data_IF_847711313154
#
_entry.id   IF_847711313154
#
_cell.length_a   1.000
_cell.length_b   1.000
_cell.length_c   1.000
_cell.angle_alpha   90.00
_cell.angle_beta   90.00
_cell.angle_gamma   90.00
#
_symmetry.space_group_name_H-M   'P 1'
#
loop_
_entity.id
_entity.type
_entity.pdbx_description
1 polymer ?
#
# COMPACT_ATOMS: atom_id res chain seq x y z
N UNK A 1 5.81 -10.13 16.87
CA UNK A 1 6.16 -8.55 16.68
C UNK A 1 5.13 -7.57 16.45
N UNK A 2 5.40 -5.96 17.02
CA UNK A 2 4.49 -5.20 17.09
C UNK A 2 5.11 -4.03 16.36
N UNK A 3 4.33 -3.53 15.22
CA UNK A 3 5.32 -2.35 14.21
C UNK A 3 4.53 -1.57 13.55
N UNK A 4 5.14 -0.28 13.38
CA UNK A 4 4.33 0.63 12.86
C UNK A 4 3.52 1.72 13.69
N UNK A 5 3.35 1.56 14.90
CA UNK A 5 2.62 2.91 15.74
C UNK A 5 1.94 4.09 15.22
N UNK A 6 0.63 4.38 15.34
CA UNK A 6 0.37 5.26 14.84
C UNK A 6 -0.83 6.44 15.89
N UNK A 7 -0.77 6.90 16.26
CA UNK A 7 -1.53 7.68 17.05
C UNK A 7 -2.73 8.59 16.47
N UNK A 8 -3.96 8.06 17.34
CA UNK A 8 -5.53 8.54 17.04
C UNK A 8 -4.89 10.34 17.19
N UNK A 9 -5.73 11.33 16.20
CA UNK A 9 -5.38 12.86 16.99
C UNK A 9 -6.01 13.35 18.11
N UNK A 10 -7.05 12.65 18.32
CA UNK A 10 -7.33 13.05 20.08
C UNK A 10 -6.73 12.50 20.59
N UNK A 11 -5.44 11.57 20.93
CA UNK A 11 -4.44 11.06 21.95
C UNK A 11 -5.16 10.25 22.38
N UNK A 12 -6.48 9.20 22.27
CA UNK A 12 -7.16 8.30 22.82
C UNK A 12 -6.70 6.86 22.35
N UNK A 13 -5.93 6.73 21.60
CA UNK A 13 -6.30 5.00 20.68
C UNK A 13 -4.35 5.48 19.92
N UNK A 14 -4.06 4.08 20.06
CA UNK A 14 -2.62 4.02 19.38
C UNK A 14 -3.14 2.54 18.53
N UNK A 15 -3.12 2.80 16.65
CA UNK A 15 -3.28 1.76 16.13
C UNK A 15 -1.50 1.44 15.77
N UNK A 16 -1.30 0.37 15.86
CA UNK A 16 -0.34 -1.13 15.41
C UNK A 16 -0.43 -1.94 14.56
N UNK A 17 0.60 -2.59 14.11
CA UNK A 17 0.17 -3.86 13.56
C UNK A 17 0.63 -5.21 14.40
N UNK A 18 0.26 -5.42 14.56
CA UNK A 18 0.53 -7.53 15.30
C UNK A 18 0.37 -8.46 14.44
N UNK A 19 1.52 -9.17 14.48
CA UNK A 19 2.12 -10.61 13.83
C UNK A 19 1.22 -11.48 14.63
N UNK A 20 0.24 -12.32 14.08
CA UNK A 20 0.00 -13.57 14.56
C UNK A 20 -0.27 -14.59 13.36
N UNK A 21 0.30 -15.83 13.91
CA UNK A 21 0.54 -17.15 12.90
C UNK A 21 0.83 -16.56 11.42
N UNK A 22 1.71 -16.03 11.56
CA UNK A 22 2.14 -15.96 9.57
C UNK A 22 1.12 -14.30 9.20
N UNK A 23 0.19 -13.65 9.49
CA UNK A 23 -0.27 -13.01 9.05
C UNK A 23 -0.15 -11.73 9.61
N UNK A 24 -0.25 -10.34 9.46
CA UNK A 24 -0.68 -9.14 10.02
C UNK A 24 -1.36 -8.27 10.03
N UNK A 25 -2.26 -8.22 11.28
CA UNK A 25 -3.24 -7.56 11.06
C UNK A 25 -3.03 -6.16 12.09
N UNK A 26 -3.88 -5.35 11.76
CA UNK A 26 -4.26 -3.63 12.67
C UNK A 26 -4.65 -4.06 13.34
N UNK A 27 -4.32 -3.86 14.96
CA UNK A 27 -4.69 -4.24 16.49
C UNK A 27 -5.15 -2.41 16.31
N UNK A 28 -5.76 -1.80 17.67
CA UNK A 28 -6.02 -0.79 18.19
C UNK A 28 -6.01 -0.89 19.21
N UNK A 29 -4.88 -0.11 20.55
CA UNK A 29 -5.55 -0.17 22.27
C UNK A 29 -5.84 0.78 22.27
N UNK A 30 -6.79 1.10 23.01
CA UNK A 30 -8.14 2.18 23.52
C UNK A 30 -6.89 2.88 25.12
N UNK A 31 -6.65 3.82 25.12
CA UNK A 31 -5.84 4.02 26.00
C UNK A 31 -6.38 4.41 27.58
N UNK A 32 -7.94 4.43 27.63
CA UNK A 32 -8.57 5.25 28.75
C UNK A 32 -9.21 4.14 29.30
N UNK A 33 -8.99 2.34 28.72
CA UNK A 33 -9.57 1.20 29.48
C UNK A 33 -8.35 0.11 29.64
N UNK A 34 -6.86 0.42 28.71
CA UNK A 34 -6.01 -0.46 27.99
C UNK A 34 -6.66 -1.43 27.47
N UNK A 35 -8.14 -1.61 26.55
CA UNK A 35 -8.50 -2.61 25.82
C UNK A 35 -8.33 -2.96 24.21
N UNK A 36 -7.41 -3.81 24.27
CA UNK A 36 -7.07 -4.04 22.95
C UNK A 36 -7.78 -4.83 22.03
N UNK A 37 -8.28 -4.68 20.12
CA UNK A 37 -9.06 -4.85 19.46
C UNK A 37 -8.42 -5.00 18.13
N UNK A 38 -8.40 -6.81 17.98
CA UNK A 38 -7.87 -6.44 16.54
C UNK A 38 -8.89 -6.38 15.44
N UNK A 39 -8.43 -5.40 14.59
CA UNK A 39 -8.81 -4.94 13.74
C UNK A 39 -9.86 -5.26 12.49
N UNK A 40 -8.77 -6.01 11.84
CA UNK A 40 -8.97 -6.41 10.79
C UNK A 40 -8.81 -7.81 10.70
N UNK A 41 -7.95 -8.58 12.17
CA UNK A 41 -8.27 -10.21 11.93
C UNK A 41 -8.64 -11.01 10.62
N UNK A 42 -8.16 -11.02 9.91
CA UNK A 42 -8.65 -11.86 8.44
C UNK A 42 -6.80 -12.55 8.40
N UNK A 43 -6.60 -13.21 7.04
CA UNK A 43 -5.58 -13.90 6.73
C UNK A 43 -4.26 -13.24 5.68
N UNK A 44 -5.10 -12.08 5.51
CA UNK A 44 -4.23 -11.03 4.50
C UNK A 44 -3.13 -10.59 5.69
N UNK A 45 -2.02 -9.82 4.70
CA UNK A 45 -1.30 -8.94 5.69
C UNK A 45 -1.30 -7.52 5.34
N UNK A 46 -1.67 -6.61 6.65
CA UNK A 46 -1.84 -5.80 6.81
C UNK A 46 -1.01 -4.59 7.47
N UNK A 47 -0.40 -3.47 6.93
CA UNK A 47 0.75 -2.44 7.66
C UNK A 47 0.12 -0.96 7.04
N UNK A 48 1.23 -0.19 8.04
CA UNK A 48 1.61 0.83 7.97
C UNK A 48 -0.29 1.65 8.46
N UNK A 49 -0.82 1.31 9.47
CA UNK A 49 -2.02 2.18 9.76
C UNK A 49 -1.97 3.61 9.89
N UNK A 50 -2.31 4.83 9.44
CA UNK A 50 -2.68 6.40 9.58
C UNK A 50 -3.98 6.47 9.96
N UNK A 51 -4.51 7.52 11.28
CA UNK A 51 -5.47 7.71 10.97
C UNK A 51 -6.12 9.15 10.58
N UNK A 52 -7.43 8.89 10.05
CA UNK A 52 -7.80 10.61 9.76
C UNK A 52 -8.25 11.68 10.74
N UNK A 53 -8.29 12.41 10.71
CA UNK A 53 -8.27 14.07 11.46
C UNK A 53 -9.20 13.67 12.68
N UNK A 54 -10.23 12.89 12.37
CA UNK A 54 -11.64 12.34 13.35
C UNK A 54 -11.60 11.83 13.99
N UNK A 55 -10.35 10.77 13.96
CA UNK A 55 -9.73 9.45 15.26
C UNK A 55 -11.15 8.42 14.83
N UNK A 56 -11.84 8.32 13.50
CA UNK A 56 -12.48 7.46 13.21
C UNK A 56 -12.40 6.43 12.23
N UNK A 57 -11.15 6.39 11.23
CA UNK A 57 -10.98 5.82 9.91
C UNK A 57 -9.28 5.67 10.53
N UNK A 58 -9.11 4.99 9.48
CA UNK A 58 -7.73 4.05 9.38
C UNK A 58 -7.30 3.89 7.70
N UNK A 59 -6.38 4.78 7.40
CA UNK A 59 -5.58 4.21 5.84
C UNK A 59 -5.19 3.04 6.19
N UNK A 60 -4.86 2.45 5.35
CA UNK A 60 -3.65 1.06 5.37
C UNK A 60 -3.09 0.32 4.50
N UNK A 61 -2.11 -0.53 4.07
CA UNK A 61 -1.53 -0.67 3.37
C UNK A 61 -1.72 -2.78 3.21
N UNK A 62 -2.70 -3.26 2.59
CA UNK A 62 -2.71 -4.62 1.84
C UNK A 62 -2.42 -5.02 0.91
N UNK A 63 -2.44 -6.68 0.84
CA UNK A 63 -2.28 -7.37 0.10
C UNK A 63 -3.69 -8.05 -0.53
N UNK A 64 -4.93 -7.56 0.82
CA UNK A 64 -6.01 -8.51 0.44
C UNK A 64 -6.66 -8.89 -1.34
N UNK A 65 -6.21 -7.47 -2.54
CA UNK A 65 -7.02 -7.93 -3.52
C UNK A 65 -8.43 -6.77 -3.88
N UNK A 66 -9.60 -7.85 -3.89
CA UNK A 66 -10.93 -7.24 -3.86
C UNK A 66 -11.68 -8.07 -2.77
N UNK A 67 -10.90 -8.59 -1.74
CA UNK A 67 -11.56 -9.68 -0.68
C UNK A 67 -12.02 -8.27 0.29
N UNK A 68 -12.95 -7.96 0.75
CA UNK A 68 -13.12 -6.63 1.48
C UNK A 68 -13.81 -7.18 2.55
N UNK A 69 -14.54 -8.26 2.81
CA UNK A 69 -15.47 -9.10 3.64
C UNK A 69 -14.58 -9.99 4.22
N UNK A 70 -13.93 -10.59 5.59
CA UNK A 70 -12.88 -11.08 6.11
C UNK A 70 -13.55 -12.25 6.64
N UNK A 71 -14.96 -12.34 6.91
CA UNK A 71 -15.98 -13.55 7.07
C UNK A 71 -15.36 -14.41 6.22
N UNK A 72 -15.70 -14.04 4.47
CA UNK A 72 -15.53 -15.17 3.50
C UNK A 72 -14.22 -15.64 2.51
N UNK A 73 -13.47 -15.12 3.81
CA UNK A 73 -11.95 -15.88 2.94
C UNK A 73 -12.00 -16.93 3.27
N UNK A 74 -11.33 -18.14 2.64
CA UNK A 74 -10.68 -19.79 2.61
C UNK A 74 -9.20 -19.75 2.70
N UNK A 75 -8.01 -20.37 3.15
CA UNK A 75 -7.17 -21.10 2.60
C UNK A 75 -7.02 -21.16 1.29
N UNK A 76 -8.10 -22.08 0.79
CA UNK A 76 -8.45 -22.38 -0.96
C UNK A 76 -8.30 -20.92 -1.96
N UNK A 77 -9.04 -19.90 -1.40
CA UNK A 77 -8.44 -18.88 -1.84
C UNK A 77 -7.65 -18.02 -1.81
N UNK A 78 -6.31 -18.70 -1.17
CA UNK A 78 -5.40 -17.99 -1.63
C UNK A 78 -4.40 -19.00 -2.07
N UNK A 79 -4.39 -19.50 -3.28
CA UNK A 79 -3.66 -20.91 -3.71
C UNK A 79 -3.30 -19.79 -5.14
N UNK A 80 -4.22 -18.75 -5.87
CA UNK A 80 -3.90 -18.03 -6.43
C UNK A 80 -3.67 -16.51 -6.30
N UNK A 81 -3.60 -16.27 -4.96
CA UNK A 81 -3.28 -15.00 -3.93
C UNK A 81 -2.42 -14.37 -4.27
N UNK A 82 -1.96 -13.00 -4.74
CA UNK A 82 -0.99 -12.37 -5.39
C UNK A 82 -0.22 -11.50 -3.86
N UNK A 83 0.12 -12.10 -3.08
CA UNK A 83 1.32 -11.47 -2.03
C UNK A 83 2.43 -10.18 -2.19
N UNK A 84 2.59 -9.63 -3.41
CA UNK A 84 3.28 -8.80 -3.88
C UNK A 84 2.60 -7.25 -4.63
N UNK A 85 1.16 -7.46 -4.32
CA UNK A 85 0.44 -6.50 -4.92
C UNK A 85 -0.43 -5.57 -4.08
N UNK A 86 0.70 -4.73 -3.26
CA UNK A 86 0.09 -4.38 -1.95
C UNK A 86 -1.04 -2.83 -2.75
N UNK A 87 -2.19 -2.56 -1.78
CA UNK A 87 -2.65 -1.55 -2.37
C UNK A 87 -3.38 -0.90 -0.77
N UNK A 88 -3.96 0.36 -1.09
CA UNK A 88 -4.51 1.46 0.11
C UNK A 88 -5.99 0.97 0.70
N UNK A 89 -6.08 0.69 1.63
CA UNK A 89 -7.10 0.42 2.10
C UNK A 89 -7.52 1.62 2.93
N UNK A 90 -9.25 1.61 3.05
CA UNK A 90 -10.17 2.32 4.32
C UNK A 90 -10.97 1.75 5.00
N UNK A 91 -10.12 1.52 6.07
CA UNK A 91 -11.50 0.83 7.42
C UNK A 91 -12.05 2.11 7.86
N UNK A 92 -13.44 1.79 8.51
CA UNK A 92 -13.86 2.85 9.72
C UNK A 92 -13.80 1.73 10.67
N UNK A 93 -13.28 2.34 12.01
CA UNK A 93 -12.91 1.66 13.29
C UNK A 93 -14.51 1.06 13.86
N UNK A 94 -15.60 1.53 13.89
CA UNK A 94 -16.38 1.23 14.52
C UNK A 94 -17.64 0.37 13.55
N UNK A 95 -17.82 0.65 12.31
CA UNK A 95 -18.19 -0.65 11.69
C UNK A 95 -17.60 -1.68 11.21
N UNK A 96 -16.42 -1.80 10.96
CA UNK A 96 -15.01 -2.93 10.64
C UNK A 96 -15.00 -2.97 8.88
N UNK A 97 -16.15 -1.89 8.29
CA UNK A 97 -16.24 -1.79 6.92
C UNK A 97 -15.07 -1.62 6.17
N UNK A 98 -14.06 -2.39 5.65
CA UNK A 98 -13.25 -2.05 4.68
C UNK A 98 -14.02 -1.74 3.38
N UNK A 99 -13.19 -0.61 2.62
CA UNK A 99 -13.00 -0.18 1.08
C UNK A 99 -11.46 -0.38 0.16
N UNK A 100 -11.50 -0.78 -0.57
CA UNK A 100 -10.22 -0.35 -1.61
C UNK A 100 -10.38 0.93 -1.72
N UNK A 101 -9.13 1.89 -2.08
CA UNK A 101 -9.16 3.15 -2.11
C UNK A 101 -7.63 2.97 -3.96
N UNK A 102 -7.14 2.48 -3.76
CA UNK A 102 -6.23 1.91 -5.09
C UNK A 102 -6.50 0.55 -5.70
N UNK A 103 -6.33 0.39 -6.87
CA UNK A 103 -6.39 -1.01 -7.35
C UNK A 103 -5.36 -0.66 -8.73
N UNK A 104 -4.07 -1.97 -8.89
CA UNK A 104 -3.10 -1.63 -9.36
C UNK A 104 -2.15 -2.67 -9.14
N UNK A 105 -1.14 -2.86 -10.04
CA UNK A 105 -0.31 -4.16 -9.94
C UNK A 105 1.27 -3.44 -9.10
N UNK A 106 0.80 -2.15 -8.99
CA UNK A 106 2.01 -1.28 -8.14
C UNK A 106 2.05 -1.47 -7.19
N UNK A 107 2.68 -1.40 -6.34
CA UNK A 107 2.98 -1.03 -5.07
C UNK A 107 2.91 -0.04 -4.29
N UNK A 108 2.28 0.25 -3.55
CA UNK A 108 2.09 0.93 -2.26
C UNK A 108 2.54 1.37 -1.22
N UNK A 109 2.95 2.37 -0.62
CA UNK A 109 3.63 2.66 1.25
C UNK A 109 3.20 3.71 1.25
N UNK A 110 3.06 4.20 2.84
CA UNK A 110 3.23 5.60 3.84
C UNK A 110 2.06 6.00 3.36
N UNK A 111 0.69 5.33 3.18
CA UNK A 111 -0.23 6.31 3.48
C UNK A 111 -1.10 7.25 4.34
N UNK A 112 -1.05 8.16 4.59
CA UNK A 112 -1.58 9.53 5.41
C UNK A 112 -3.20 10.39 4.52
N UNK A 113 -3.46 10.47 5.62
CA UNK A 113 -4.40 11.59 5.61
C UNK A 113 -4.11 13.16 5.31
N UNK A 114 -4.68 13.43 4.53
CA UNK A 114 -5.11 14.75 4.48
C UNK A 114 -5.58 15.36 5.50
N UNK A 115 -5.49 16.19 6.62
CA UNK A 115 -6.61 17.00 7.39
C UNK A 115 -7.76 17.65 7.38
N UNK A 116 -7.64 18.75 6.41
CA UNK A 116 -8.35 19.70 5.92
C UNK A 116 -9.10 19.51 4.56
N UNK A 117 -8.33 18.27 3.59
CA UNK A 117 -8.99 17.98 2.76
C UNK A 117 -9.57 16.51 2.45
N UNK A 118 -10.55 16.03 1.45
CA UNK A 118 -11.03 14.83 1.29
C UNK A 118 -9.44 14.01 0.36
N UNK A 119 -8.58 14.08 0.90
CA UNK A 119 -7.20 13.23 0.18
C UNK A 119 -6.42 12.20 1.04
N UNK A 120 -5.68 11.66 0.53
CA UNK A 120 -5.12 10.27 0.91
C UNK A 120 -3.80 10.63 0.08
N UNK A 121 -2.50 10.62 1.02
CA UNK A 121 -1.06 10.84 0.27
C UNK A 121 -0.47 9.83 0.21
N UNK A 122 0.14 9.03 -0.98
CA UNK A 122 0.63 8.00 -0.42
C UNK A 122 1.84 7.54 -1.51
N UNK A 123 3.03 6.94 -1.00
CA UNK A 123 3.62 6.48 -2.28
C UNK A 123 4.30 4.98 -3.16
N UNK A 124 4.47 5.21 -4.12
CA UNK A 124 4.20 4.25 -5.25
C UNK A 124 4.75 4.22 -6.18
N UNK A 125 5.14 2.75 -6.88
CA UNK A 125 6.19 2.36 -7.61
C UNK A 125 6.32 2.55 -9.06
N UNK A 126 5.16 3.15 -9.09
CA UNK A 126 4.22 3.11 -10.57
C UNK A 126 5.03 3.50 -11.96
N UNK A 127 6.08 3.73 -11.55
CA UNK A 127 6.62 4.02 -12.70
C UNK A 127 8.49 3.20 -12.69
N UNK A 128 8.56 2.60 -11.82
CA UNK A 128 9.73 1.73 -10.98
C UNK A 128 10.79 2.49 -10.26
N UNK A 129 10.22 3.56 -9.81
CA UNK A 129 10.62 4.51 -8.38
C UNK A 129 9.64 4.66 -7.36
N UNK A 130 9.97 5.20 -6.33
CA UNK A 130 9.05 5.27 -5.48
C UNK A 130 8.78 7.04 -5.37
N UNK A 131 7.57 7.32 -5.96
CA UNK A 131 7.12 8.76 -6.07
C UNK A 131 5.99 8.87 -5.45
N UNK A 132 5.82 10.31 -4.48
CA UNK A 132 4.52 10.42 -4.00
C UNK A 132 3.23 10.76 -4.67
N UNK A 133 1.77 10.47 -4.56
CA UNK A 133 0.59 10.20 -5.58
C UNK A 133 -0.39 11.15 -4.42
N UNK A 134 -1.43 11.55 -4.40
CA UNK A 134 -2.39 12.49 -3.97
C UNK A 134 -3.71 11.58 -4.62
N UNK A 135 -4.30 11.23 -3.91
CA UNK A 135 -5.16 10.20 -3.98
C UNK A 135 -6.92 11.44 -3.83
N UNK A 136 -7.46 11.54 -4.56
CA UNK A 136 -8.79 12.35 -3.88
C UNK A 136 -10.24 11.57 -3.80
N UNK A 137 -10.81 11.31 -2.49
CA UNK A 137 -11.36 10.45 -1.94
C UNK A 137 -12.81 10.69 -2.95
N UNK A 138 -13.32 12.15 -3.61
CA UNK A 138 -14.44 12.25 -3.81
C UNK A 138 -14.83 11.84 -5.33
N UNK A 139 -13.42 12.13 -6.12
CA UNK A 139 -13.25 11.90 -7.57
C UNK A 139 -13.10 10.64 -7.66
N UNK A 140 -12.16 9.92 -6.57
CA UNK A 140 -11.24 8.24 -6.61
C UNK A 140 -10.11 8.27 -7.93
N UNK A 141 -10.01 9.71 -8.21
CA UNK A 141 -8.66 9.71 -9.18
C UNK A 141 -7.21 9.78 -7.97
N UNK A 142 -6.50 9.27 -8.73
CA UNK A 142 -4.87 9.21 -8.23
C UNK A 142 -4.29 9.73 -9.17
N UNK A 143 -2.79 11.04 -8.90
CA UNK A 143 -2.27 11.06 -9.91
C UNK A 143 -1.15 11.77 -8.85
N UNK A 144 0.31 11.33 -9.61
CA UNK A 144 1.62 11.63 -9.17
C UNK A 144 1.79 12.93 -8.60
N UNK A 145 2.32 13.65 -7.43
CA UNK A 145 2.75 15.10 -7.29
C UNK A 145 4.31 15.06 -7.39
N UNK A 146 5.01 13.77 -7.11
CA UNK A 146 6.52 14.26 -7.53
C UNK A 146 6.67 13.16 -8.75
N UNK A 147 8.21 13.56 -9.30
CA UNK A 147 9.14 12.64 -10.49
C UNK A 147 10.18 12.72 -9.73
N UNK A 148 10.59 11.82 -9.16
CA UNK A 148 11.77 11.29 -8.56
C UNK A 148 12.24 10.17 -9.09
N UNK A 149 13.80 10.13 -9.71
CA UNK A 149 14.32 9.17 -10.24
C UNK A 149 15.22 7.72 -8.79
N UNK A 150 14.94 8.53 -7.49
CA UNK A 150 15.73 7.79 -6.21
C UNK A 150 14.94 7.33 -5.51
N UNK A 151 14.07 7.78 -5.47
CA UNK A 151 13.27 6.86 -4.29
C UNK A 151 12.49 7.78 -3.19
N UNK A 152 11.29 7.27 -2.30
CA UNK A 152 10.98 8.04 -1.41
C UNK A 152 10.03 7.12 -0.14
N UNK A 153 10.65 7.47 0.99
CA UNK A 153 9.78 6.80 2.04
C UNK A 153 9.61 7.88 3.13
N UNK A 154 8.29 7.25 3.92
CA UNK A 154 8.08 8.08 5.12
C UNK A 154 7.44 9.63 4.78
N UNK A 155 6.26 9.30 4.98
CA UNK A 155 5.26 11.00 4.51
C UNK A 155 4.90 11.38 6.13
N UNK A 156 5.09 12.40 6.30
CA UNK A 156 4.11 13.13 7.54
C UNK A 156 3.86 14.62 6.87
N UNK A 157 2.08 14.40 7.54
CA UNK A 157 1.99 16.19 7.29
C UNK A 157 1.63 17.17 8.62
N UNK A 158 1.56 18.38 8.42
CA UNK A 158 1.13 19.13 9.46
C UNK A 158 -0.08 19.25 9.68
N UNK A 159 -0.80 19.33 10.78
CA UNK A 159 -1.91 19.56 11.20
C UNK A 159 -3.25 20.74 10.50
N UNK A 160 -2.65 21.46 9.99
CA UNK A 160 -2.87 22.23 8.68
C UNK A 160 -2.79 22.05 6.87
N UNK A 161 -2.35 21.01 6.62
CA UNK A 161 -1.69 20.55 5.38
C UNK A 161 -0.99 21.56 5.12
N UNK A 162 0.03 22.54 5.50
CA UNK A 162 0.73 23.09 4.88
C UNK A 162 2.10 22.68 4.67
N UNK A 163 2.58 21.80 5.09
CA UNK A 163 3.77 20.75 5.38
C UNK A 163 3.56 19.75 4.99
N UNK A 164 4.55 18.84 4.01
CA UNK A 164 4.75 17.87 4.21
C UNK A 164 6.40 17.34 4.38
N UNK A 165 6.57 16.32 4.88
CA UNK A 165 8.01 16.09 5.34
C UNK A 165 8.50 14.35 4.60
N UNK A 166 9.42 14.34 4.31
CA UNK A 166 9.59 12.90 3.65
C UNK A 166 11.29 12.70 3.79
N UNK A 167 11.34 11.18 3.64
CA UNK A 167 12.61 10.64 3.05
C UNK A 167 12.96 10.89 1.84
N UNK A 168 14.14 11.15 1.26
CA UNK A 168 14.06 10.98 -0.13
C UNK A 168 15.89 10.41 -0.20
N UNK A 169 15.79 9.45 -1.45
CA UNK A 169 17.71 9.03 -1.59
C UNK A 169 18.11 9.92 -2.06
N UNK A 170 19.42 11.03 -1.63
CA UNK A 170 20.18 11.58 -2.96
C UNK A 170 21.70 11.42 -2.45
N UNK A 171 22.52 11.47 -3.49
CA UNK A 171 24.00 11.70 -3.04
C UNK A 171 24.35 10.27 -2.75
N UNK A 172 24.20 9.76 -1.76
CA UNK A 172 25.04 8.70 -1.50
C UNK A 172 24.42 8.14 0.03
N UNK A 173 23.17 8.52 0.34
CA UNK A 173 21.75 8.79 1.91
C UNK A 173 20.60 9.00 1.56
N UNK A 174 19.78 8.95 2.76
CA UNK A 174 18.21 9.50 2.94
C UNK A 174 18.79 10.71 3.50
N UNK A 175 17.80 11.39 3.06
CA UNK A 175 17.87 13.16 3.67
C UNK A 175 16.30 12.97 3.66
N UNK A 176 16.06 14.02 4.58
CA UNK A 176 14.36 14.98 4.58
C UNK A 176 14.36 15.82 4.06
N UNK A 177 13.31 15.55 3.01
CA UNK A 177 12.63 16.82 2.52
C UNK A 177 11.59 17.45 2.87
N UNK A 178 11.64 18.49 2.41
CA UNK A 178 10.34 19.55 2.50
C UNK A 178 9.45 20.02 1.73
N UNK A 179 8.10 19.42 1.62
CA UNK A 179 7.18 19.92 0.78
C UNK A 179 5.96 21.19 1.22
N UNK A 180 6.08 22.51 0.51
CA UNK A 180 5.19 23.27 1.41
C UNK A 180 3.86 22.90 0.37
N UNK A 181 2.63 23.18 1.11
CA UNK A 181 1.55 23.10 0.02
C UNK A 181 1.24 21.38 -0.62
N UNK A 182 1.17 20.74 0.04
CA UNK A 182 1.00 19.35 -0.81
C UNK A 182 -0.07 19.49 -1.70
N UNK A 183 -1.02 19.68 -0.74
CA UNK A 183 -2.44 19.68 -1.77
C UNK A 183 -2.49 20.75 -3.21
N UNK A 184 -1.78 21.64 -3.14
CA UNK A 184 -1.81 22.66 -4.10
C UNK A 184 -0.55 22.15 -5.30
N UNK A 185 0.31 21.47 -4.96
CA UNK A 185 0.93 20.88 -6.23
C UNK A 185 0.37 19.90 -7.58
N UNK A 186 1.09 20.61 -8.47
CA UNK A 186 0.44 20.16 -9.41
C UNK A 186 1.04 18.45 -10.05
N UNK A 187 -0.11 18.10 -10.70
CA UNK A 187 -0.06 16.72 -10.96
C UNK A 187 1.07 16.98 -12.24
N UNK A 188 2.28 15.92 -11.97
CA UNK A 188 3.41 15.30 -12.50
C UNK A 188 2.92 14.45 -13.65
N UNK A 189 3.55 14.52 -14.96
CA UNK A 189 4.03 13.06 -15.91
C UNK A 189 4.84 12.39 -14.97
N UNK A 190 4.75 11.02 -14.78
CA UNK A 190 6.02 10.57 -14.51
C UNK A 190 6.08 9.15 -15.67
N UNK A 191 6.90 8.74 -16.19
CA UNK A 191 7.30 7.78 -17.51
C UNK A 191 8.03 6.47 -17.00
N UNK A 192 7.43 5.71 -16.97
CA UNK A 192 8.18 4.09 -16.56
C UNK A 192 9.70 4.44 -17.03
N UNK A 193 10.60 3.79 -16.08
CA UNK A 193 11.79 3.71 -16.29
C UNK A 193 11.95 2.64 -17.20
N UNK A 194 13.50 2.58 -17.45
CA UNK A 194 14.17 1.47 -18.45
C UNK A 194 13.56 0.08 -17.46
N UNK A 195 13.85 -0.19 -16.39
CA UNK A 195 13.62 -1.40 -15.79
C UNK A 195 12.07 -1.79 -15.83
N UNK A 196 11.06 -0.63 -15.54
CA UNK A 196 9.83 -1.09 -16.11
C UNK A 196 9.32 -1.43 -17.48
N UNK A 197 10.06 -0.99 -18.06
CA UNK A 197 9.78 -1.24 -19.72
C UNK A 197 10.31 -2.53 -19.95
N UNK A 198 11.22 -2.98 -19.68
CA UNK A 198 12.08 -4.10 -19.64
C UNK A 198 11.32 -5.38 -19.18
N UNK A 199 10.94 -5.18 -18.17
CA UNK A 199 10.03 -6.17 -17.42
C UNK A 199 8.47 -6.15 -18.51
N UNK A 200 8.20 -5.34 -18.76
CA UNK A 200 6.92 -4.87 -19.74
C UNK A 200 6.98 -5.59 -20.98
N UNK A 201 8.05 -5.44 -21.49
CA UNK A 201 8.61 -5.91 -22.61
C UNK A 201 9.06 -7.77 -22.30
N UNK A 202 9.72 -8.33 -21.71
CA UNK A 202 9.96 -9.50 -21.15
C UNK A 202 8.62 -10.32 -20.90
N UNK A 203 7.42 -9.92 -20.07
CA UNK A 203 6.42 -10.18 -20.23
C UNK A 203 5.68 -10.88 -21.16
N UNK A 204 5.71 -9.47 -22.29
CA UNK A 204 5.19 -9.79 -23.76
C UNK A 204 5.91 -10.85 -24.79
N UNK A 205 7.00 -11.37 -24.32
CA UNK A 205 7.91 -12.42 -24.79
C UNK A 205 7.18 -13.59 -24.30
N UNK A 206 7.20 -13.57 -23.02
CA UNK A 206 6.98 -14.92 -22.26
C UNK A 206 5.46 -15.39 -22.95
N UNK A 207 4.77 -14.43 -22.82
CA UNK A 207 2.56 -14.51 -23.02
C UNK A 207 2.95 -15.32 -24.95
N UNK A 208 4.12 -14.85 -25.45
CA UNK A 208 4.19 -14.74 -27.20
C UNK A 208 4.80 -16.61 -27.16
N UNK A 209 6.01 -16.70 -26.51
CA UNK A 209 6.86 -17.91 -26.31
C UNK A 209 5.65 -18.79 -26.09
N UNK A 210 5.09 -18.80 -25.17
CA UNK A 210 3.98 -20.06 -24.53
C UNK A 210 2.88 -20.34 -25.25
N UNK A 211 2.65 -19.60 -26.72
CA UNK A 211 1.71 -19.32 -27.15
C UNK A 211 2.51 -20.27 -28.79
N UNK A 212 3.82 -20.48 -28.53
CA UNK A 212 3.98 -20.90 -30.03
C UNK A 212 5.00 -22.58 -29.16
N UNK A 213 5.37 -23.13 -28.06
CA UNK A 213 5.89 -23.89 -27.73
C UNK A 213 4.09 -24.78 -27.66
N UNK A 214 3.89 -24.89 -28.99
CA UNK A 214 3.55 -26.91 -29.22
C UNK A 214 3.68 -27.55 -27.92
N UNK A 215 3.21 -28.08 -27.32
CA UNK A 215 3.72 -29.61 -26.54
C UNK A 215 4.65 -30.75 -27.81
N UNK A 216 5.74 -29.96 -27.73
CA UNK A 216 7.29 -31.26 -27.85
C UNK A 216 7.55 -32.23 -26.65
N UNK A 217 6.42 -33.53 -27.00
CA UNK A 217 6.19 -34.71 -26.23
C UNK A 217 7.47 -34.69 -25.60
N UNK A 218 7.47 -34.94 -24.63
CA UNK A 218 8.82 -35.71 -23.60
C UNK A 218 8.63 -37.36 -23.75
N UNK A 219 9.45 -37.70 -24.99
CA UNK A 219 10.05 -38.91 -24.94
C UNK A 219 10.09 -39.58 -23.78
N UNK A 220 9.43 -40.48 -22.55
CA UNK A 220 9.75 -40.78 -21.60
C UNK A 220 10.81 -41.98 -21.96
N UNK A 221 12.38 -41.97 -21.96
CA UNK A 221 13.41 -42.99 -21.85
C UNK A 221 12.91 -43.67 -20.83
N UNK A 222 12.20 -44.64 -20.64
CA UNK A 222 11.97 -45.83 -19.57
C UNK A 222 13.00 -46.55 -20.23
N UNK A 223 14.32 -46.67 -19.11
CA UNK A 223 15.27 -48.00 -19.37
C UNK A 223 15.29 -48.58 -18.23
N UNK A 224 14.83 -49.71 -18.39
CA UNK A 224 14.72 -50.86 -17.79
C UNK A 224 16.39 -50.95 -17.06
N UNK A 225 16.09 -51.11 -15.59
CA UNK A 225 16.80 -52.04 -14.57
C UNK A 225 15.93 -52.54 -13.38
#
# INVERSE_FOLDING_TARGET
GVFTPSWSPDGKKLAFVGNKNSASDIYIIDLENDEITNLTNDIFSDSEPSWNASSSKLVFVSDRGNRLDQSLTTAEDMIDHKFEENNIYLIDINSKVVSRITNSSFNKSYPIFANTENSIFYTSDYNGTWNIFRHDLETGKSAPITNLITGIKGLSITKDDGVMVFAGYSGWGWDIYRMNNPLEVEEKTVKPTIYIKNIQSDKNEELVDLREDKYRGVESNTTDY
#
